data_IF_152308148504
#
_entry.id   IF_152308148504
#
_cell.length_a   1.000
_cell.length_b   1.000
_cell.length_c   1.000
_cell.angle_alpha   90.00
_cell.angle_beta   90.00
_cell.angle_gamma   90.00
#
_symmetry.space_group_name_H-M   'P 1'
#
loop_
_entity.id
_entity.type
_entity.pdbx_description
1 polymer ?
#
# COMPACT_ATOMS: atom_id res chain seq x y z
N UNK A 1 15.33 9.29 40.34
CA UNK A 1 15.82 9.45 38.82
C UNK A 1 14.55 8.34 37.98
N UNK A 2 13.77 9.04 37.33
CA UNK A 2 12.80 7.82 36.76
C UNK A 2 13.45 7.50 35.56
N UNK A 3 13.23 6.14 34.94
CA UNK A 3 13.78 5.98 33.94
C UNK A 3 13.28 6.50 32.58
N UNK A 4 14.07 6.97 31.94
CA UNK A 4 13.07 7.50 30.13
C UNK A 4 12.65 6.28 30.09
N UNK A 5 11.16 6.28 30.14
CA UNK A 5 10.50 5.55 28.70
C UNK A 5 10.97 5.21 27.95
N UNK A 6 11.72 4.36 26.81
CA UNK A 6 12.27 4.16 25.17
C UNK A 6 10.77 5.16 24.62
N UNK A 7 11.16 6.68 24.28
CA UNK A 7 10.28 7.08 22.92
C UNK A 7 10.05 6.32 21.93
N UNK A 8 8.66 5.59 22.26
CA UNK A 8 8.07 4.90 21.04
C UNK A 8 7.79 5.81 19.81
N UNK A 9 8.55 5.83 18.75
CA UNK A 9 8.48 6.87 17.71
C UNK A 9 6.54 7.13 17.34
N UNK A 10 6.23 8.00 16.95
CA UNK A 10 5.09 8.23 17.01
C UNK A 10 4.46 7.59 15.53
N UNK A 11 3.67 7.20 15.84
CA UNK A 11 2.62 6.51 14.69
C UNK A 11 3.21 7.30 13.20
N UNK A 12 2.69 6.65 12.21
CA UNK A 12 2.79 8.00 11.12
C UNK A 12 1.51 8.71 10.64
N UNK A 13 1.55 9.56 10.03
CA UNK A 13 -0.04 10.26 9.64
C UNK A 13 -0.19 9.54 8.55
N UNK A 14 -1.48 9.27 8.44
CA UNK A 14 -2.08 8.35 8.13
C UNK A 14 -2.04 8.90 6.23
N UNK A 15 -2.05 9.93 6.15
CA UNK A 15 -1.92 10.82 4.86
C UNK A 15 -0.75 10.20 3.62
N UNK A 16 0.64 10.30 4.59
CA UNK A 16 2.17 9.28 4.39
C UNK A 16 1.16 7.81 3.77
N UNK A 17 0.44 7.00 4.95
CA UNK A 17 0.31 5.85 3.99
C UNK A 17 -0.64 5.73 3.09
N UNK A 18 -1.79 6.46 3.16
CA UNK A 18 -2.82 6.51 2.15
C UNK A 18 -2.11 7.01 0.51
N UNK A 19 -1.10 8.08 0.68
CA UNK A 19 -0.61 8.80 -0.63
C UNK A 19 0.57 7.57 -1.17
N UNK A 20 1.10 6.78 -0.41
CA UNK A 20 1.79 5.18 -0.95
C UNK A 20 0.54 4.57 -2.01
N UNK A 21 -0.36 4.92 -1.43
CA UNK A 21 -1.39 3.67 -2.11
C UNK A 21 -2.20 4.28 -3.27
N UNK A 22 -2.06 5.51 -2.98
CA UNK A 22 -2.71 6.37 -4.12
C UNK A 22 -1.58 6.83 -5.40
N UNK A 23 -0.31 7.04 -5.10
CA UNK A 23 0.90 6.44 -5.82
C UNK A 23 0.82 5.60 -6.69
N UNK A 24 0.58 4.65 -6.20
CA UNK A 24 0.25 2.65 -6.47
C UNK A 24 -0.78 2.67 -7.54
N UNK A 25 -2.02 3.50 -6.94
CA UNK A 25 -2.73 3.18 -8.34
C UNK A 25 -2.84 4.16 -9.41
N UNK A 26 -2.41 5.14 -9.29
CA UNK A 26 -2.25 6.20 -10.12
C UNK A 26 -1.17 5.66 -11.61
N UNK A 27 -2.73 5.41 -12.50
CA UNK A 27 -1.72 4.91 -13.60
C UNK A 27 -1.29 6.18 -14.65
N UNK A 28 -1.11 7.43 -14.31
CA UNK A 28 -0.13 8.60 -14.69
C UNK A 28 0.96 8.41 -13.97
N UNK A 29 1.36 7.72 -12.84
CA UNK A 29 2.84 7.01 -12.49
C UNK A 29 3.39 6.17 -13.41
N UNK A 30 4.26 6.23 -13.82
CA UNK A 30 5.28 4.97 -14.22
C UNK A 30 5.63 4.11 -13.43
N UNK A 31 5.30 2.67 -13.77
CA UNK A 31 5.49 1.79 -12.84
C UNK A 31 6.95 1.30 -12.10
N UNK A 32 7.69 2.07 -12.88
CA UNK A 32 9.46 1.76 -12.28
C UNK A 32 9.89 3.16 -11.09
N UNK A 33 8.98 3.91 -10.97
CA UNK A 33 8.89 4.56 -9.83
C UNK A 33 7.77 3.97 -8.78
N UNK A 34 6.85 3.32 -9.19
CA UNK A 34 6.06 2.76 -8.22
C UNK A 34 6.53 1.41 -7.65
N UNK A 35 7.93 1.35 -8.63
CA UNK A 35 9.03 -0.05 -7.62
C UNK A 35 9.46 0.59 -6.41
N UNK A 36 9.45 1.79 -6.26
CA UNK A 36 9.94 2.63 -4.75
C UNK A 36 9.03 2.60 -3.79
N UNK A 37 8.09 2.41 -4.28
CA UNK A 37 6.76 2.24 -3.27
C UNK A 37 6.30 1.43 -2.41
N UNK A 38 7.63 0.04 -3.26
CA UNK A 38 7.14 -1.43 -2.68
C UNK A 38 8.42 -1.96 -1.57
N UNK A 39 8.68 -2.38 -0.61
CA UNK A 39 10.27 -3.14 -0.20
C UNK A 39 10.52 -4.20 -0.99
N UNK A 40 11.27 -4.10 -1.37
CA UNK A 40 11.84 -4.88 -1.84
C UNK A 40 11.52 -5.30 -3.41
N UNK A 41 10.82 -4.75 -4.01
CA UNK A 41 10.41 -4.91 -5.24
C UNK A 41 11.30 -4.27 -6.20
N UNK A 42 11.80 -4.61 -7.28
CA UNK A 42 12.41 -4.94 -8.15
C UNK A 42 11.92 -4.25 -10.21
N UNK A 43 13.17 -4.36 -10.78
CA UNK A 43 12.39 -4.00 -12.28
C UNK A 43 11.63 -5.33 -12.75
N UNK A 44 11.42 -6.07 -12.00
CA UNK A 44 11.09 -7.83 -12.22
C UNK A 44 9.50 -7.29 -12.03
N UNK A 45 8.81 -6.52 -10.97
CA UNK A 45 7.80 -6.40 -10.43
C UNK A 45 6.92 -5.03 -11.52
N UNK A 46 8.16 -4.61 -11.89
CA UNK A 46 7.66 -3.98 -12.80
C UNK A 46 5.91 -4.14 -13.66
N UNK A 47 5.86 -4.94 -14.58
CA UNK A 47 4.67 -5.39 -14.77
C UNK A 47 3.78 -5.72 -13.93
N UNK A 48 3.96 -6.46 -12.84
CA UNK A 48 3.00 -6.25 -11.73
C UNK A 48 2.19 -5.03 -10.96
N UNK A 49 3.02 -4.02 -10.84
CA UNK A 49 2.70 -2.58 -10.05
C UNK A 49 1.97 -1.70 -11.43
N UNK A 50 2.33 -1.99 -12.78
CA UNK A 50 1.24 -1.79 -13.97
C UNK A 50 0.64 -2.50 -13.44
N UNK A 51 0.20 -3.19 -13.35
CA UNK A 51 -1.53 -3.87 -13.53
C UNK A 51 -2.14 -3.96 -12.69
N UNK A 52 -1.67 -3.96 -11.48
CA UNK A 52 -2.30 -3.11 -10.27
C UNK A 52 -3.15 -2.22 -10.51
N UNK A 53 -2.65 -0.90 -10.69
CA UNK A 53 -3.15 0.04 -11.36
C UNK A 53 -4.35 -0.06 -12.57
N UNK A 54 -3.98 -0.43 -13.56
CA UNK A 54 -5.07 -0.69 -14.61
C UNK A 54 -5.89 -1.95 -14.25
N UNK A 55 -6.18 -2.49 -13.39
CA UNK A 55 -6.97 -3.11 -12.62
C UNK A 55 -7.79 -2.91 -11.72
N UNK A 56 -7.35 -1.73 -11.04
CA UNK A 56 -8.26 -0.74 -10.42
C UNK A 56 -9.04 0.03 -11.41
N UNK A 57 -8.30 0.24 -12.46
CA UNK A 57 -8.98 1.48 -13.13
C UNK A 57 -10.34 0.70 -13.99
N UNK A 58 -9.99 -0.63 -14.43
CA UNK A 58 -10.98 -1.43 -15.04
C UNK A 58 -12.17 -2.42 -14.05
N UNK A 59 -11.71 -2.10 -12.81
CA UNK A 59 -12.47 -2.28 -11.97
C UNK A 59 -13.29 -1.45 -11.35
N UNK A 60 -13.29 -0.43 -12.03
CA UNK A 60 -14.19 1.09 -11.28
C UNK A 60 -14.02 1.71 -10.46
N UNK A 61 -12.61 1.51 -9.81
CA UNK A 61 -11.76 2.03 -8.53
C UNK A 61 -11.68 3.55 -8.65
N UNK A 62 -12.04 3.89 -9.74
CA UNK A 62 -11.05 5.52 -10.10
C UNK A 62 -12.24 6.43 -10.30
N UNK A 63 -12.56 7.39 -10.08
CA UNK A 63 -11.35 8.01 -8.61
C UNK A 63 -11.15 7.32 -7.76
N UNK A 64 -9.78 6.73 -6.86
CA UNK A 64 -9.80 6.06 -5.90
C UNK A 64 -10.13 6.49 -4.46
N UNK A 65 -10.62 6.02 -3.83
CA UNK A 65 -10.86 6.43 -2.29
C UNK A 65 -9.97 5.71 -1.76
N UNK A 66 -9.23 6.50 -0.47
CA UNK A 66 -8.05 5.17 0.01
C UNK A 66 -8.39 5.88 1.51
N UNK A 67 -8.96 5.45 2.37
CA UNK A 67 -9.07 5.54 4.11
C UNK A 67 -8.18 4.66 5.02
N UNK A 68 -7.24 4.82 6.02
CA UNK A 68 -6.37 4.07 6.87
C UNK A 68 -6.58 4.33 7.84
N UNK A 69 -7.11 3.29 8.84
CA UNK A 69 -7.33 3.56 10.38
C UNK A 69 -7.05 2.14 11.00
N UNK A 70 -7.33 2.39 12.30
CA UNK A 70 -6.77 1.40 13.34
C UNK A 70 -5.01 0.96 13.16
N UNK A 71 -4.05 2.21 13.24
CA UNK A 71 -2.87 2.18 12.97
C UNK A 71 -2.30 1.61 14.18
N UNK A 72 -1.59 0.54 14.54
CA UNK A 72 -0.51 -0.16 15.20
C UNK A 72 0.87 -0.69 14.42
N UNK A 73 1.57 -0.28 15.41
CA UNK A 73 2.99 -1.14 15.41
C UNK A 73 2.86 -2.51 14.85
N UNK A 74 3.36 -3.28 13.74
CA UNK A 74 3.70 -4.01 13.35
C UNK A 74 4.47 -4.99 13.81
N UNK A 75 5.04 -6.77 13.63
CA UNK A 75 5.95 -7.17 14.26
C UNK A 75 6.85 -7.03 13.99
N UNK A 76 7.43 -6.51 12.81
CA UNK A 76 8.84 -6.15 12.28
C UNK A 76 9.00 -4.90 12.82
N UNK A 77 10.60 -4.42 13.26
CA UNK A 77 10.86 -3.16 13.80
C UNK A 77 10.84 -1.85 13.11
N UNK A 78 10.06 -1.38 13.30
CA UNK A 78 9.35 0.70 12.72
C UNK A 78 8.06 -0.05 11.22
N UNK A 79 7.84 -1.48 11.11
CA UNK A 79 6.46 -1.59 10.22
C UNK A 79 5.45 -1.48 11.41
N UNK A 80 4.50 -0.50 9.96
CA UNK A 80 3.30 -0.21 10.59
C UNK A 80 2.10 -0.98 9.92
N UNK A 81 1.00 -1.53 10.69
CA UNK A 81 -0.15 -2.02 10.22
C UNK A 81 -1.11 -0.99 9.91
N UNK A 82 -1.31 -1.02 8.96
CA UNK A 82 -3.10 -0.18 8.97
C UNK A 82 -4.01 -1.02 8.20
N UNK A 83 -5.49 -0.67 8.71
CA UNK A 83 -6.28 -1.41 8.25
C UNK A 83 -7.25 -0.25 7.15
N UNK A 84 -6.49 -0.63 6.22
CA UNK A 84 -6.89 0.48 4.59
C UNK A 84 -8.37 -0.18 4.08
N UNK A 85 -9.26 0.72 3.93
CA UNK A 85 -9.96 0.82 3.32
C UNK A 85 -10.44 1.26 1.64
N UNK A 86 -10.03 0.78 0.60
CA UNK A 86 -9.70 1.12 -0.60
C UNK A 86 -11.24 0.79 -1.14
N UNK A 87 -11.57 2.36 -1.88
CA UNK A 87 -13.14 2.28 -2.81
C UNK A 87 -13.11 2.89 -3.75
N UNK A 88 -14.52 3.16 -4.11
CA UNK A 88 -14.62 5.02 -5.16
C UNK A 88 -15.66 5.11 -4.97
N UNK A 89 -16.10 6.95 -5.24
CA UNK A 89 -17.26 7.61 -4.96
C UNK A 89 -18.41 6.88 -5.94
N UNK A 90 -17.94 5.75 -6.61
CA UNK A 90 -19.15 5.21 -7.12
C UNK A 90 -20.02 4.36 -6.68
N UNK A 91 -21.33 4.16 -6.52
CA UNK A 91 -21.59 3.56 -5.14
C UNK A 91 -21.97 1.95 -5.90
N UNK A 92 -21.68 1.76 -7.13
CA UNK A 92 -22.05 0.59 -7.65
C UNK A 92 -20.77 -0.37 -7.44
N UNK A 93 -19.25 -0.18 -6.87
CA UNK A 93 -18.22 -0.40 -6.12
C UNK A 93 -18.04 -0.36 -4.87
N UNK A 94 -18.21 -1.77 -4.72
CA UNK A 94 -17.95 -2.31 -3.42
C UNK A 94 -16.51 -1.86 -2.99
N UNK A 95 -16.11 -0.67 -1.53
CA UNK A 95 -15.01 -1.11 -1.01
C UNK A 95 -14.18 -2.34 -0.51
N UNK A 96 -13.50 -2.35 -0.41
CA UNK A 96 -12.36 -3.43 0.31
C UNK A 96 -11.50 -2.99 1.64
N UNK A 97 -11.72 -3.40 2.36
CA UNK A 97 -11.21 -3.51 3.64
C UNK A 97 -9.75 -4.20 3.85
N UNK A 98 -8.86 -4.12 3.75
CA UNK A 98 -7.52 -4.89 4.02
C UNK A 98 -6.69 -4.47 5.11
N UNK A 99 -5.94 -5.66 5.77
CA UNK A 99 -4.67 -4.71 6.39
C UNK A 99 -3.79 -5.15 6.10
N UNK A 100 -3.00 -3.67 5.60
CA UNK A 100 -1.66 -3.74 4.88
C UNK A 100 -0.72 -3.46 5.69
N UNK A 101 0.46 -3.92 5.43
CA UNK A 101 1.74 -3.49 6.55
C UNK A 101 2.53 -2.73 5.80
N UNK A 102 3.13 -1.53 5.74
CA UNK A 102 4.01 -0.81 5.33
C UNK A 102 5.15 -0.44 6.42
N UNK A 103 6.32 -0.02 5.45
CA UNK A 103 7.94 -0.29 5.88
C UNK A 103 8.23 1.13 5.93
N UNK A 104 8.66 1.39 6.83
CA UNK A 104 9.42 2.78 6.66
C UNK A 104 10.42 2.80 5.49
N UNK A 105 10.86 4.12 4.68
CA UNK A 105 11.97 3.71 3.84
C UNK A 105 11.99 5.53 3.88
N UNK A 106 13.92 5.51 4.33
CA UNK A 106 14.42 6.70 5.02
C UNK A 106 13.65 7.66 5.37
N UNK A 107 12.52 8.55 4.96
CA UNK A 107 11.64 9.98 4.96
C UNK A 107 10.52 9.79 4.92
N UNK A 108 10.08 8.27 3.97
CA UNK A 108 8.93 8.08 3.27
C UNK A 108 8.24 6.55 4.19
N UNK A 109 7.12 6.35 3.45
CA UNK A 109 6.93 4.87 3.60
C UNK A 109 6.68 4.08 2.45
N UNK A 110 6.76 2.99 2.20
CA UNK A 110 6.46 2.14 1.15
C UNK A 110 5.38 0.62 1.91
N UNK A 111 4.64 0.33 0.64
CA UNK A 111 4.32 -0.85 1.53
C UNK A 111 5.25 -1.93 1.64
N UNK A 112 4.93 -3.23 2.84
CA UNK A 112 6.05 -4.12 2.88
C UNK A 112 5.71 -5.04 1.84
N UNK A 113 6.95 -5.78 1.42
CA UNK A 113 7.09 -7.14 0.72
C UNK A 113 5.76 -8.11 1.04
N UNK A 114 5.55 -8.41 2.29
CA UNK A 114 4.67 -9.30 2.52
C UNK A 114 3.17 -9.06 1.72
N UNK A 115 2.67 -7.21 2.39
CA UNK A 115 1.63 -7.23 1.72
C UNK A 115 1.56 -6.77 0.14
N UNK A 116 2.63 -6.60 -0.20
CA UNK A 116 2.84 -6.44 -2.26
C UNK A 116 2.44 -7.87 -2.30
N UNK A 117 2.80 -8.96 -2.39
CA UNK A 117 3.02 -10.14 -2.65
C UNK A 117 1.31 -10.86 -2.68
N UNK A 118 0.87 -9.95 -1.19
CA UNK A 118 -0.70 -10.58 -1.27
C UNK A 118 -1.49 -9.76 -1.94
N UNK A 119 -1.42 -8.51 -3.09
CA UNK A 119 -2.11 -7.90 -4.01
C UNK A 119 -2.10 -8.34 -4.69
N UNK A 120 -0.42 -7.95 -5.81
CA UNK A 120 0.11 -8.20 -6.48
C UNK A 120 -0.56 -9.87 -7.18
N UNK A 121 -0.51 -10.75 -6.72
CA UNK A 121 -1.49 -11.93 -7.56
C UNK A 121 -2.43 -11.94 -7.76
N UNK A 122 -3.59 -11.07 -6.90
CA UNK A 122 -4.81 -10.33 -7.16
C UNK A 122 -5.22 -9.72 -8.74
N UNK A 123 -4.09 -8.92 -8.89
CA UNK A 123 -3.97 -8.57 -10.43
C UNK A 123 -3.74 -9.21 -11.42
N UNK A 124 -2.17 -10.42 -10.97
CA UNK A 124 -1.63 -10.72 -12.07
C UNK A 124 -2.50 -11.92 -13.52
N UNK A 125 -2.40 -11.76 -14.37
CA UNK A 125 -2.82 -12.57 -15.43
C UNK A 125 -2.42 -13.88 -14.92
N UNK A 126 -3.54 -14.54 -15.10
CA UNK A 126 -4.15 -16.35 -14.66
C UNK A 126 -2.81 -17.02 -14.88
N UNK A 127 -2.39 -17.63 -13.79
CA UNK A 127 -0.91 -18.96 -14.38
C UNK A 127 -1.83 -19.58 -15.44
N UNK A 128 -1.04 -19.76 -16.29
CA UNK A 128 -1.36 -20.57 -17.73
C UNK A 128 -1.50 -22.06 -16.35
N UNK A 129 -2.31 -22.72 -16.86
CA UNK A 129 -2.75 -24.03 -16.58
C UNK A 129 -2.12 -25.32 -17.43
#
# INVERSE_FOLDING_TARGET
MRPAMPTVAPLPAVDQLTGVLYRLADTSIPAEQKVALVQYATADDVPALRNFGEALVASGFTPLTVDAADLRWGGDPGHVIASVTIGSPNPQVRPFTFPMEFAPVRNDWQLSKRTADQLLPLVGPEPPR
#
